data_IF_117645553061
#
_entry.id   IF_117645553061
#
_cell.length_a   1.000
_cell.length_b   1.000
_cell.length_c   1.000
_cell.angle_alpha   90.00
_cell.angle_beta   90.00
_cell.angle_gamma   90.00
#
_symmetry.space_group_name_H-M   'P 1'
#
loop_
_entity.id
_entity.type
_entity.pdbx_description
1 polymer ?
#
# COMPACT_ATOMS: atom_id res chain seq x y z
N UNK A 1 9.85 -23.00 -17.29
CA UNK A 1 10.00 -21.66 -17.34
C UNK A 1 10.46 -21.09 -16.58
N UNK A 2 12.08 -20.82 -16.08
CA UNK A 2 12.79 -20.82 -15.10
C UNK A 2 12.39 -19.61 -14.31
N UNK A 3 11.60 -19.65 -13.15
CA UNK A 3 11.21 -18.68 -12.37
C UNK A 3 13.02 -17.68 -11.29
N UNK A 4 13.86 -18.48 -11.72
CA UNK A 4 15.10 -18.01 -11.30
C UNK A 4 16.18 -16.62 -11.42
N UNK A 5 15.03 -15.12 -12.28
CA UNK A 5 15.30 -14.23 -12.16
C UNK A 5 14.48 -13.31 -11.71
N UNK A 6 14.28 -12.79 -10.82
CA UNK A 6 13.93 -11.10 -9.83
C UNK A 6 13.94 -11.61 -8.66
N UNK A 7 14.80 -10.77 -7.86
CA UNK A 7 14.27 -10.12 -6.47
C UNK A 7 13.52 -11.03 -5.73
N UNK A 8 14.53 -11.14 -4.55
CA UNK A 8 14.54 -11.35 -3.00
C UNK A 8 12.97 -11.15 -2.80
N UNK A 9 11.87 -11.40 -2.65
CA UNK A 9 10.73 -12.14 -2.31
C UNK A 9 10.87 -12.53 -0.65
N UNK A 10 11.41 -11.71 -0.25
CA UNK A 10 11.37 -12.39 1.09
C UNK A 10 10.81 -11.69 2.27
N UNK A 11 9.79 -10.73 2.79
CA UNK A 11 9.33 -11.18 3.86
C UNK A 11 8.39 -11.94 4.40
N UNK A 12 8.55 -13.32 4.64
CA UNK A 12 7.47 -14.10 5.86
C UNK A 12 5.84 -13.12 6.06
N UNK A 13 4.90 -14.02 5.35
CA UNK A 13 3.59 -14.26 5.89
C UNK A 13 3.64 -14.60 7.32
N UNK A 14 4.01 -13.57 7.93
CA UNK A 14 3.19 -13.60 9.52
C UNK A 14 1.88 -13.34 9.13
N UNK A 15 0.91 -14.39 9.14
CA UNK A 15 -0.53 -13.78 9.12
C UNK A 15 -0.49 -13.05 10.41
N UNK A 16 -0.74 -11.99 10.84
CA UNK A 16 -1.54 -11.61 11.63
C UNK A 16 -2.95 -11.22 12.00
N UNK A 17 -3.25 -11.88 12.92
CA UNK A 17 -4.82 -11.90 12.97
C UNK A 17 -5.34 -10.25 13.34
N UNK A 18 -6.37 -9.55 13.15
CA UNK A 18 -6.75 -8.41 12.74
C UNK A 18 -8.31 -8.78 13.70
N UNK A 19 -8.36 -8.20 15.03
CA UNK A 19 -10.11 -8.36 15.49
C UNK A 19 -10.94 -7.26 15.02
N UNK A 20 -12.00 -7.57 14.32
CA UNK A 20 -12.88 -6.73 13.95
C UNK A 20 -14.47 -7.11 14.14
N UNK A 21 -14.59 -6.47 15.34
CA UNK A 21 -15.90 -6.86 16.08
C UNK A 21 -15.49 -8.05 16.47
N UNK A 22 -15.00 -8.99 17.35
CA UNK A 22 -14.40 -10.13 17.55
C UNK A 22 -14.19 -11.58 16.20
N UNK A 23 -14.34 -10.81 15.27
CA UNK A 23 -13.79 -11.59 14.18
C UNK A 23 -12.07 -11.00 13.75
N UNK A 24 -11.73 -12.83 13.87
CA UNK A 24 -10.06 -12.98 13.69
C UNK A 24 -10.13 -13.05 12.18
N UNK A 25 -9.63 -12.00 11.40
CA UNK A 25 -9.10 -11.66 9.71
C UNK A 25 -8.02 -11.77 9.51
N UNK A 26 -7.39 -12.69 8.77
CA UNK A 26 -6.06 -12.61 8.65
C UNK A 26 -5.42 -11.50 7.68
N UNK A 27 -4.46 -10.88 8.05
CA UNK A 27 -3.73 -9.69 7.33
C UNK A 27 -2.41 -9.95 6.67
N UNK A 28 -2.59 -9.85 5.27
CA UNK A 28 -1.37 -10.13 4.99
C UNK A 28 -1.03 -8.98 4.52
N UNK A 29 0.38 -8.34 4.89
CA UNK A 29 1.45 -7.56 4.72
C UNK A 29 2.01 -7.51 3.29
N UNK A 30 2.10 -6.48 2.48
CA UNK A 30 3.25 -6.08 0.98
C UNK A 30 4.35 -5.46 1.33
N UNK A 31 5.48 -6.13 1.99
CA UNK A 31 5.93 -4.77 1.68
C UNK A 31 6.40 -4.21 0.51
N UNK A 32 7.58 -4.61 -0.22
CA UNK A 32 8.33 -4.25 -1.45
C UNK A 32 7.80 -4.98 -2.79
N UNK A 33 7.57 -4.50 -3.83
CA UNK A 33 7.94 -4.97 -4.80
C UNK A 33 9.16 -3.86 -5.62
N UNK A 34 10.38 -5.30 -5.70
CA UNK A 34 11.81 -4.48 -5.74
C UNK A 34 12.25 -5.36 -7.34
N UNK A 35 12.01 -4.12 -8.38
CA UNK A 35 12.39 -5.00 -9.51
C UNK A 35 13.80 -4.70 -10.03
N UNK A 36 14.41 -5.14 -10.56
CA UNK A 36 15.78 -4.60 -10.77
C UNK A 36 15.87 -3.52 -11.61
N UNK A 37 16.78 -2.50 -12.32
CA UNK A 37 16.68 -1.63 -13.27
C UNK A 37 16.66 -2.01 -14.52
N UNK A 38 17.43 -2.90 -14.78
CA UNK A 38 17.32 -4.09 -16.38
C UNK A 38 15.45 -4.04 -16.61
N UNK A 39 14.72 -4.11 -15.65
CA UNK A 39 13.52 -4.78 -16.33
C UNK A 39 12.85 -3.40 -15.97
N UNK A 40 12.89 -2.43 -15.54
CA UNK A 40 12.14 -1.23 -15.34
C UNK A 40 11.38 -0.84 -16.64
N UNK A 41 9.82 -0.25 -16.36
CA UNK A 41 9.60 -0.18 -17.35
C UNK A 41 8.80 -1.34 -18.31
N UNK A 42 9.24 -2.39 -18.01
CA UNK A 42 8.94 -3.72 -18.87
C UNK A 42 7.48 -4.43 -18.43
N UNK A 43 7.05 -3.53 -17.50
CA UNK A 43 5.57 -4.18 -16.65
C UNK A 43 5.59 -5.34 -15.52
N UNK A 44 6.85 -5.69 -15.64
CA UNK A 44 7.36 -6.88 -14.51
C UNK A 44 6.58 -6.62 -13.43
N UNK A 45 6.57 -5.24 -12.80
CA UNK A 45 5.91 -4.74 -11.34
C UNK A 45 4.33 -4.84 -11.34
N UNK A 46 3.87 -4.56 -12.38
CA UNK A 46 1.78 -5.14 -12.33
C UNK A 46 1.95 -6.37 -12.48
N UNK A 47 2.97 -6.96 -13.02
CA UNK A 47 2.90 -8.81 -13.46
C UNK A 47 2.83 -9.36 -12.00
N UNK A 48 3.94 -8.96 -11.46
CA UNK A 48 3.99 -9.40 -10.08
C UNK A 48 2.90 -9.21 -8.91
N UNK A 49 2.39 -7.94 -9.39
CA UNK A 49 0.79 -7.56 -8.33
C UNK A 49 0.14 -8.38 -8.53
N UNK A 50 -0.50 -8.50 -9.95
CA UNK A 50 -1.46 -9.53 -10.39
C UNK A 50 -1.30 -11.09 -10.23
N UNK A 51 -0.10 -11.92 -9.90
CA UNK A 51 0.55 -13.00 -9.51
C UNK A 51 -0.13 -13.13 -7.93
N UNK A 52 0.70 -12.01 -7.38
CA UNK A 52 -0.26 -12.14 -5.70
C UNK A 52 -1.55 -11.92 -5.90
N UNK A 53 -2.31 -10.97 -6.75
CA UNK A 53 -3.93 -11.04 -6.21
C UNK A 53 -4.50 -12.27 -6.65
N UNK A 54 -3.75 -12.51 -7.59
CA UNK A 54 -4.20 -14.31 -8.17
C UNK A 54 -4.59 -15.05 -7.07
N UNK A 55 -2.77 -15.07 -6.14
CA UNK A 55 -3.06 -16.10 -5.38
C UNK A 55 -3.95 -16.16 -4.35
N UNK A 56 -4.33 -14.66 -3.56
CA UNK A 56 -4.82 -14.52 -2.83
C UNK A 56 -6.37 -14.95 -2.68
N UNK A 57 -6.77 -14.74 -4.84
CA UNK A 57 -7.99 -15.04 -5.03
C UNK A 57 -8.42 -16.38 -5.21
N UNK A 58 -7.46 -17.39 -5.03
CA UNK A 58 -7.35 -18.77 -5.40
C UNK A 58 -7.07 -19.26 -3.65
N UNK A 59 -6.69 -18.36 -3.06
CA UNK A 59 -7.14 -19.09 -1.23
C UNK A 59 -8.60 -18.53 -0.69
N UNK A 60 -8.94 -17.43 -1.14
CA UNK A 60 -10.46 -17.16 -1.24
C UNK A 60 -11.43 -17.69 -1.67
N UNK A 61 -11.23 -18.36 -2.55
CA UNK A 61 -11.90 -18.99 -3.14
C UNK A 61 -12.14 -20.83 -2.55
N UNK A 62 -10.41 -21.16 -2.06
CA UNK A 62 -10.70 -22.35 -1.42
C UNK A 62 -11.21 -22.56 0.04
N UNK A 63 -11.27 -21.05 0.81
CA UNK A 63 -11.69 -20.85 2.39
C UNK A 63 -12.89 -19.67 1.84
N UNK A 64 -14.16 -19.56 1.16
CA UNK A 64 -14.92 -18.80 1.62
C UNK A 64 -15.16 -17.80 2.62
N UNK A 65 -15.25 -18.34 3.29
CA UNK A 65 -15.30 -18.11 5.15
C UNK A 65 -14.26 -16.86 5.17
N UNK A 66 -13.23 -17.23 4.71
CA UNK A 66 -11.79 -16.33 4.92
C UNK A 66 -12.01 -15.00 4.49
N UNK A 67 -12.23 -13.94 5.33
CA UNK A 67 -12.11 -12.50 5.38
C UNK A 67 -10.40 -12.85 4.89
N UNK A 68 -9.98 -11.98 3.99
CA UNK A 68 -8.81 -11.62 3.90
C UNK A 68 -8.42 -10.30 3.45
N UNK A 69 -7.46 -9.46 4.55
CA UNK A 69 -7.39 -8.26 4.06
C UNK A 69 -6.19 -8.12 4.00
N UNK A 70 -5.50 -7.34 2.55
CA UNK A 70 -4.28 -7.36 2.43
C UNK A 70 -4.06 -5.69 2.05
N UNK A 71 -2.73 -5.28 2.84
CA UNK A 71 -2.13 -4.23 2.88
C UNK A 71 -1.05 -3.32 2.45
N UNK A 72 -0.79 -2.01 2.20
CA UNK A 72 1.09 -2.13 1.90
C UNK A 72 1.18 -0.30 2.22
N UNK A 73 2.33 0.13 2.39
CA UNK A 73 2.69 1.41 2.37
C UNK A 73 3.22 1.70 1.26
N UNK A 74 2.96 3.29 0.51
CA UNK A 74 3.83 3.44 -0.25
C UNK A 74 3.94 5.20 -0.01
N UNK A 75 5.18 5.27 -0.97
CA UNK A 75 5.77 6.79 -1.07
C UNK A 75 5.71 7.32 -2.54
N UNK A 76 5.49 5.91 -3.42
CA UNK A 76 5.46 5.93 -4.59
C UNK A 76 4.41 6.21 -5.27
N UNK A 77 3.97 6.98 -6.59
CA UNK A 77 3.29 7.87 -6.87
C UNK A 77 2.36 6.33 -7.90
N UNK A 78 3.30 5.93 -8.75
CA UNK A 78 2.76 5.02 -9.74
C UNK A 78 2.66 3.52 -9.24
N UNK A 79 3.05 3.38 -8.29
CA UNK A 79 2.20 2.10 -7.26
C UNK A 79 1.18 2.30 -6.93
N UNK A 80 -0.04 2.90 -6.52
CA UNK A 80 -0.95 3.84 -6.60
C UNK A 80 -1.94 3.42 -8.19
N UNK A 81 -1.16 4.07 -9.01
CA UNK A 81 -2.07 3.35 -10.10
C UNK A 81 -2.03 1.88 -10.47
N UNK A 82 -0.54 1.54 -10.33
CA UNK A 82 -0.45 -0.07 -10.71
C UNK A 82 -1.44 -0.76 -10.01
N UNK A 83 -1.48 -0.54 -8.40
CA UNK A 83 -2.53 -1.34 -7.63
C UNK A 83 -3.99 -1.09 -8.02
N UNK A 84 -4.38 0.38 -8.48
CA UNK A 84 -5.68 0.31 -8.28
C UNK A 84 -6.25 -0.29 -9.83
N UNK A 85 -5.25 -0.80 -10.93
CA UNK A 85 -6.42 -1.39 -12.04
C UNK A 85 -5.55 -3.11 -11.53
N UNK A 86 -5.13 -3.40 -10.10
CA UNK A 86 -5.16 -5.05 -10.40
C UNK A 86 -6.26 -4.93 -8.99
N UNK A 87 -6.26 -4.50 -8.04
CA UNK A 87 -6.91 -4.56 -6.82
C UNK A 87 -8.58 -3.60 -7.13
N UNK A 88 -9.50 -4.46 -7.11
CA UNK A 88 -10.77 -3.48 -7.58
C UNK A 88 -11.01 -2.56 -6.37
N UNK A 89 -11.06 -2.97 -5.34
CA UNK A 89 -11.54 -2.20 -4.03
C UNK A 89 -10.24 -1.39 -2.86
N UNK A 90 -9.51 -1.06 -3.60
CA UNK A 90 -8.13 -0.74 -2.79
C UNK A 90 -9.27 0.91 -2.22
N UNK A 91 -8.56 1.19 -0.49
CA UNK A 91 -8.63 1.98 0.22
C UNK A 91 -7.47 2.60 0.78
N UNK A 92 -7.20 3.92 0.77
CA UNK A 92 -8.14 4.87 -0.43
C UNK A 92 -8.07 4.78 -1.75
N UNK A 93 -9.30 4.96 -2.45
CA UNK A 93 -8.82 4.96 -3.96
C UNK A 93 -8.15 5.98 -4.75
N UNK A 94 -7.23 5.85 -5.56
CA UNK A 94 -7.13 7.25 -6.56
C UNK A 94 -8.37 8.12 -6.83
N UNK A 95 -9.37 7.44 -6.90
CA UNK A 95 -10.65 8.67 -7.50
C UNK A 95 -10.85 9.28 -6.02
N UNK A 96 -10.65 9.00 -4.85
CA UNK A 96 -11.45 9.53 -3.59
C UNK A 96 -10.01 9.79 -2.27
N UNK A 97 -9.36 9.68 -2.83
CA UNK A 97 -7.92 10.08 -1.81
C UNK A 97 -7.84 11.09 -0.85
N UNK A 98 -8.74 12.09 -1.60
CA UNK A 98 -8.93 13.59 -1.14
C UNK A 98 -9.79 13.96 -0.36
N UNK A 99 -10.83 12.67 -0.48
CA UNK A 99 -12.11 13.04 0.71
C UNK A 99 -11.83 12.58 2.26
N UNK A 100 -11.74 13.84 2.92
CA UNK A 100 -11.46 14.05 4.10
C UNK A 100 -13.07 13.21 4.71
N UNK A 101 -13.85 12.39 4.01
CA UNK A 101 -14.85 11.34 4.33
C UNK A 101 -14.25 10.53 4.42
N UNK A 102 -13.84 9.51 4.99
CA UNK A 102 -13.69 8.44 5.31
C UNK A 102 -14.95 7.17 6.15
N UNK A 103 -15.65 5.95 5.62
CA UNK A 103 -16.11 5.41 6.73
C UNK A 103 -15.70 4.89 7.68
N UNK A 104 -16.43 4.83 8.88
CA UNK A 104 -16.08 4.28 9.93
C UNK A 104 -15.42 2.77 9.96
N UNK A 105 -16.02 2.05 9.26
CA UNK A 105 -15.19 0.92 8.99
C UNK A 105 -14.00 0.91 8.76
N UNK A 106 -13.84 2.18 7.47
CA UNK A 106 -12.28 2.31 6.91
C UNK A 106 -11.23 3.09 7.39
N UNK A 107 -12.14 4.06 8.93
CA UNK A 107 -11.44 4.73 10.32
C UNK A 107 -10.73 3.23 10.81
N UNK A 108 -11.30 2.56 11.17
CA UNK A 108 -11.43 1.58 12.20
C UNK A 108 -10.05 0.54 11.70
N UNK A 109 -10.52 0.32 10.36
CA UNK A 109 -9.13 -0.73 10.28
C UNK A 109 -7.59 -0.42 9.70
N UNK A 110 -7.90 1.54 9.18
CA UNK A 110 -6.69 1.88 9.03
C UNK A 110 -5.43 2.45 10.34
N UNK A 111 -7.05 2.31 11.33
CA UNK A 111 -6.14 2.42 13.17
C UNK A 111 -5.53 1.37 13.00
N UNK A 112 -6.41 -0.06 13.56
CA UNK A 112 -5.66 -1.10 13.70
C UNK A 112 -4.77 -1.72 13.18
N UNK A 113 -4.65 -1.30 11.79
CA UNK A 113 -3.20 -1.76 11.05
C UNK A 113 -2.21 -0.76 11.55
N UNK A 114 -2.25 0.04 12.18
CA UNK A 114 -1.31 1.27 12.13
C UNK A 114 -0.83 0.72 13.69
N UNK A 115 -2.08 0.31 14.90
CA UNK A 115 -1.99 -0.37 16.38
C UNK A 115 -0.82 -1.90 16.19
N UNK A 116 -0.88 -2.61 15.09
CA UNK A 116 -0.21 -4.08 14.45
C UNK A 116 0.75 -3.43 14.26
N UNK A 117 1.38 -2.43 13.41
CA UNK A 117 2.80 -1.98 13.43
C UNK A 117 3.12 -1.20 13.89
N UNK A 118 2.74 -0.73 15.43
CA UNK A 118 3.30 0.67 16.17
C UNK A 118 3.13 1.30 15.57
N UNK A 119 2.47 2.04 14.07
CA UNK A 119 2.61 3.35 13.82
C UNK A 119 1.95 4.19 14.79
N UNK A 120 2.54 5.27 14.68
CA UNK A 120 1.49 6.75 15.25
C UNK A 120 -0.07 6.30 14.97
N UNK A 121 -0.75 6.40 16.01
CA UNK A 121 -2.21 6.28 15.55
C UNK A 121 -2.90 7.79 14.76
N UNK A 122 -3.82 7.63 14.20
CA UNK A 122 -4.67 8.85 13.57
C UNK A 122 -5.53 9.61 14.76
N UNK A 123 -5.37 10.75 15.20
CA UNK A 123 -6.61 11.61 16.15
C UNK A 123 -7.68 11.81 15.14
N UNK A 124 -8.90 10.85 15.17
CA UNK A 124 -9.97 11.16 14.34
C UNK A 124 -10.35 12.85 14.42
N UNK A 125 -9.79 13.56 13.82
CA UNK A 125 -10.65 14.91 13.68
C UNK A 125 -10.57 15.37 12.00
N UNK A 126 -11.45 15.84 11.88
CA UNK A 126 -12.16 16.63 10.80
C UNK A 126 -10.80 17.02 9.48
N UNK A 127 -9.63 16.87 10.03
CA UNK A 127 -8.61 17.47 9.52
C UNK A 127 -7.17 16.22 8.89
N UNK A 128 -7.67 15.08 9.84
CA UNK A 128 -6.11 14.38 9.15
C UNK A 128 -7.03 12.98 9.01
N UNK A 129 -5.74 13.03 7.45
CA UNK A 129 -6.14 11.82 7.11
C UNK A 129 -5.82 10.74 7.49
N UNK A 130 -6.22 9.51 7.79
CA UNK A 130 -6.22 7.72 8.71
C UNK A 130 -4.86 7.18 8.01
N UNK A 131 -4.93 7.51 6.31
CA UNK A 131 -4.17 6.52 5.73
C UNK A 131 -2.82 7.34 5.39
N UNK A 132 -2.35 8.46 5.97
CA UNK A 132 -1.33 9.07 6.24
C UNK A 132 -0.62 8.60 6.91
N UNK A 133 0.43 8.21 6.98
CA UNK A 133 1.27 7.94 7.89
C UNK A 133 2.69 8.62 7.98
N UNK A 134 2.98 9.81 8.78
CA UNK A 134 4.01 10.61 9.20
C UNK A 134 5.18 9.76 10.01
N UNK A 135 6.45 9.82 9.18
CA UNK A 135 7.45 9.82 9.48
C UNK A 135 7.75 8.40 10.02
N UNK A 136 6.94 7.49 9.23
CA UNK A 136 7.34 6.19 9.43
C UNK A 136 8.28 4.83 8.82
N UNK A 137 9.08 5.51 8.10
CA UNK A 137 10.19 5.57 6.92
C UNK A 137 11.26 6.37 7.50
N UNK A 138 12.43 5.46 7.61
CA UNK A 138 13.63 6.24 7.78
C UNK A 138 13.80 6.87 6.01
N UNK A 139 14.13 8.02 5.27
CA UNK A 139 14.64 8.29 4.24
C UNK A 139 16.04 7.86 3.87
N UNK A 140 16.07 6.54 2.60
CA UNK A 140 17.62 6.69 2.09
C UNK A 140 17.51 6.87 0.96
N UNK A 141 17.14 8.05 0.04
CA UNK A 141 17.20 8.58 -0.53
C UNK A 141 18.34 9.57 -1.35
N UNK A 142 18.96 9.36 -2.00
CA UNK A 142 19.70 9.81 -2.55
C UNK A 142 19.52 11.53 -3.01
N UNK A 143 19.97 12.20 -3.49
CA UNK A 143 19.87 13.60 -3.96
C UNK A 143 19.40 13.05 -5.51
N UNK A 144 20.12 12.03 -6.33
CA UNK A 144 19.65 11.80 -7.62
C UNK A 144 18.08 11.26 -7.64
N UNK A 145 17.78 10.33 -6.61
CA UNK A 145 16.81 9.72 -6.50
C UNK A 145 15.67 10.99 -5.87
N UNK A 146 16.09 11.52 -5.33
CA UNK A 146 14.62 12.69 -4.81
C UNK A 146 14.40 13.62 -6.40
N UNK A 147 15.78 13.99 -6.67
CA UNK A 147 15.29 14.54 -8.32
C UNK A 147 14.65 13.95 -8.86
N UNK A 148 14.80 13.01 -9.22
CA UNK A 148 14.43 11.71 -10.36
C UNK A 148 12.64 12.04 -9.81
N UNK A 149 11.91 11.42 -8.38
CA UNK A 149 10.83 11.33 -8.28
C UNK A 149 9.85 13.07 -8.19
N UNK A 150 10.25 14.27 -8.04
CA UNK A 150 10.24 15.62 -8.10
C UNK A 150 9.76 15.70 -9.54
N UNK A 151 10.70 15.17 -11.01
CA UNK A 151 10.93 15.06 -12.30
C UNK A 151 9.56 14.33 -12.72
N UNK A 152 9.42 13.27 -12.41
CA UNK A 152 8.00 12.36 -12.07
C UNK A 152 6.82 13.07 -12.10
N UNK A 153 6.94 13.26 -10.79
CA UNK A 153 5.86 13.92 -10.06
C UNK A 153 5.27 15.37 -10.70
N UNK A 154 5.94 15.67 -11.52
CA UNK A 154 6.13 17.22 -12.46
C UNK A 154 5.35 16.64 -13.67
N UNK A 155 5.95 15.54 -14.39
CA UNK A 155 5.51 15.27 -15.30
C UNK A 155 4.02 14.45 -15.33
N UNK A 156 4.05 13.62 -14.56
CA UNK A 156 2.30 12.96 -14.12
C UNK A 156 1.15 13.93 -13.76
N UNK A 157 1.38 15.02 -13.41
CA UNK A 157 0.21 16.29 -13.29
C UNK A 157 -0.07 15.55 -11.74
N UNK A 158 0.71 14.95 -10.99
CA UNK A 158 0.35 14.19 -10.10
C UNK A 158 1.00 14.65 -8.44
N UNK A 159 -0.47 14.98 -7.73
CA UNK A 159 -0.83 15.99 -6.97
C UNK A 159 -0.97 15.14 -5.65
N UNK A 160 -1.64 13.90 -5.77
CA UNK A 160 -2.14 12.89 -4.95
C UNK A 160 -0.96 13.29 -3.64
N UNK A 161 0.23 13.27 -3.26
CA UNK A 161 1.49 13.50 -2.43
C UNK A 161 0.91 14.63 -1.69
N UNK A 162 0.95 15.47 -2.50
CA UNK A 162 1.06 17.03 -2.83
C UNK A 162 -0.04 17.20 -1.79
N UNK A 163 -1.31 16.69 -2.06
CA UNK A 163 -2.98 17.13 -2.00
C UNK A 163 -3.30 16.20 -0.17
N UNK A 164 -2.19 15.27 -0.13
CA UNK A 164 -2.08 14.92 1.36
C UNK A 164 -1.51 15.32 2.06
N UNK A 165 -0.25 15.63 1.36
CA UNK A 165 0.85 16.11 2.68
C UNK A 165 1.80 15.49 2.84
N UNK A 166 1.99 14.58 2.10
CA UNK A 166 2.99 13.39 2.03
C UNK A 166 4.38 13.25 1.63
N UNK A 167 5.20 13.58 2.57
CA UNK A 167 6.76 14.28 2.60
C UNK A 167 7.28 12.80 2.70
N UNK A 168 7.80 12.22 1.24
CA UNK A 168 8.69 11.20 1.55
C UNK A 168 10.05 11.17 2.16
N UNK A 169 10.71 12.19 2.03
CA UNK A 169 11.48 12.67 2.27
C UNK A 169 11.74 12.59 4.04
N UNK A 170 10.85 13.42 4.68
CA UNK A 170 10.27 13.13 5.84
C UNK A 170 9.94 11.59 6.58
N UNK A 171 10.06 10.35 5.41
CA UNK A 171 9.83 9.46 5.73
C UNK A 171 8.05 8.79 5.49
N UNK A 172 6.87 10.22 5.06
CA UNK A 172 5.72 9.73 5.12
C UNK A 172 5.37 8.95 4.09
N UNK A 173 4.79 7.86 4.25
CA UNK A 173 4.02 7.23 3.59
C UNK A 173 2.21 6.84 3.63
N UNK A 174 1.88 6.24 2.38
CA UNK A 174 0.18 6.14 2.18
C UNK A 174 0.00 4.92 2.40
N UNK A 175 -0.66 4.51 3.84
CA UNK A 175 -1.28 3.13 3.90
C UNK A 175 -2.39 3.23 3.03
N UNK A 176 -2.35 1.83 2.54
CA UNK A 176 -3.66 1.34 1.59
C UNK A 176 -3.84 0.05 1.95
N UNK A 177 -4.81 -0.48 1.77
CA UNK A 177 -5.34 -2.09 2.02
C UNK A 177 -7.00 -2.17 1.33
N UNK A 178 -7.01 -3.48 0.83
CA UNK A 178 -8.10 -4.13 0.27
C UNK A 178 -9.02 -5.46 0.47
N UNK A 179 -9.99 -5.69 0.80
CA UNK A 179 -10.22 -6.83 0.91
C UNK A 179 -10.36 -7.83 -0.30
N UNK A 180 -10.39 -9.05 -0.27
CA UNK A 180 -9.88 -9.96 -1.41
C UNK A 180 -11.19 -10.96 -1.74
#
# INVERSE_FOLDING_TARGET
>A
MHLNLVSSFIQLEKEITFLDHDQQIPVTYHNFIIVNKKFKNTGLTITLFEYFYRGMQERKQRQPQLSLLTYYVTATPSIIYQTDKVFLNMVPSINNYNRMIFTDQEWHIANELRKLRNWPTGVKSSNVNPFVLKGIMKSHYTTHEQMRIDKIGKKTNYKIFQDLGIDESNGDQLLRFAFV
#
